data_IF_916479765603
#
_entry.id   IF_916479765603
#
_cell.length_a   1.000
_cell.length_b   1.000
_cell.length_c   1.000
_cell.angle_alpha   90.00
_cell.angle_beta   90.00
_cell.angle_gamma   90.00
#
_symmetry.space_group_name_H-M   'P 1'
#
loop_
_entity.id
_entity.type
_entity.pdbx_description
1 polymer ?
#
# COMPACT_ATOMS: atom_id res chain seq x y z
N UNK A 1 -6.39 -46.73 28.01
CA UNK A 1 -7.36 -46.13 27.88
C UNK A 1 -6.74 -44.89 26.80
N UNK A 2 -7.02 -44.54 25.75
CA UNK A 2 -6.20 -43.39 25.08
C UNK A 2 -6.39 -41.77 25.34
N UNK A 3 -5.69 -41.11 25.48
CA UNK A 3 -6.23 -39.89 25.45
C UNK A 3 -5.92 -39.17 24.40
N UNK A 4 -6.96 -38.15 24.07
CA UNK A 4 -7.45 -37.72 22.54
C UNK A 4 -7.16 -36.15 23.35
N UNK A 5 -6.14 -35.46 22.25
CA UNK A 5 -5.59 -34.33 22.69
C UNK A 5 -6.40 -33.34 22.17
N UNK A 6 -7.47 -32.86 23.00
CA UNK A 6 -8.67 -31.88 22.74
C UNK A 6 -7.98 -30.48 23.23
N UNK A 7 -7.59 -29.47 22.21
CA UNK A 7 -6.72 -28.06 22.21
C UNK A 7 -6.69 -27.67 21.52
N UNK A 8 -7.19 -25.99 21.16
CA UNK A 8 -6.93 -24.99 20.04
C UNK A 8 -5.73 -25.28 19.02
N UNK A 9 -4.88 -25.62 19.87
CA UNK A 9 -3.49 -25.81 19.37
C UNK A 9 -3.10 -27.24 18.24
N UNK A 10 -4.43 -27.89 18.29
CA UNK A 10 -4.02 -29.26 17.31
C UNK A 10 -4.50 -28.33 16.18
N UNK A 11 -4.97 -27.52 16.03
CA UNK A 11 -5.16 -26.91 14.32
C UNK A 11 -4.18 -25.92 14.01
N UNK A 12 -2.80 -26.14 14.38
CA UNK A 12 -1.43 -25.23 13.72
C UNK A 12 -0.60 -25.84 13.50
N UNK A 13 -1.18 -27.41 12.46
CA UNK A 13 -0.13 -28.01 12.32
C UNK A 13 -0.47 -28.80 11.16
N UNK A 14 -0.54 -27.90 10.12
CA UNK A 14 -0.56 -28.39 8.50
C UNK A 14 -0.36 -27.12 7.29
N UNK A 15 0.52 -26.69 6.88
CA UNK A 15 0.83 -25.52 6.25
C UNK A 15 1.98 -25.03 5.76
N UNK A 16 3.20 -26.05 6.08
CA UNK A 16 4.92 -26.05 5.33
C UNK A 16 4.45 -26.62 4.31
N UNK A 17 4.05 -26.86 3.20
CA UNK A 17 4.22 -27.98 2.04
C UNK A 17 2.48 -27.36 1.29
N UNK A 18 2.70 -26.54 0.32
CA UNK A 18 2.71 -26.37 -0.86
C UNK A 18 3.13 -25.55 -2.16
N UNK A 19 4.09 -25.63 -2.27
CA UNK A 19 4.38 -25.32 -3.78
C UNK A 19 4.33 -25.52 -4.80
N UNK A 20 3.37 -25.73 -5.79
CA UNK A 20 2.92 -25.82 -6.80
C UNK A 20 2.14 -25.03 -7.58
N UNK A 21 2.58 -23.49 -8.07
CA UNK A 21 2.69 -23.57 -9.61
C UNK A 21 1.67 -24.06 -10.48
N UNK A 22 0.31 -23.38 -10.22
CA UNK A 22 -0.20 -23.44 -11.69
C UNK A 22 -0.16 -21.89 -12.63
N UNK A 23 0.52 -21.57 -14.04
CA UNK A 23 0.04 -20.75 -14.52
C UNK A 23 -0.97 -20.48 -15.26
N UNK A 24 -1.99 -19.81 -15.67
CA UNK A 24 -2.36 -19.54 -16.37
C UNK A 24 -3.11 -18.31 -17.16
N UNK A 25 -2.68 -17.84 -18.29
CA UNK A 25 -2.74 -16.54 -18.63
C UNK A 25 -4.33 -16.16 -18.88
N UNK A 26 -4.84 -14.75 -18.49
CA UNK A 26 -6.19 -14.39 -18.93
C UNK A 26 -5.96 -12.95 -18.74
N UNK A 27 -6.40 -12.07 -19.77
CA UNK A 27 -5.90 -10.43 -20.46
C UNK A 27 -6.94 -9.75 -19.29
N UNK A 28 -6.16 -8.41 -18.76
CA UNK A 28 -6.73 -7.50 -17.88
C UNK A 28 -5.88 -6.42 -18.01
N UNK A 29 -5.39 -5.78 -18.62
CA UNK A 29 -4.42 -4.57 -18.61
C UNK A 29 -5.10 -3.69 -17.92
N UNK A 30 -4.29 -3.84 -16.69
CA UNK A 30 -4.57 -2.47 -15.44
C UNK A 30 -2.91 -2.47 -15.22
N UNK A 31 -2.66 -1.31 -16.40
CA UNK A 31 -1.07 -0.82 -15.55
C UNK A 31 -1.47 -0.39 -14.24
N UNK A 32 -1.07 -1.22 -13.09
CA UNK A 32 -0.59 -1.33 -12.19
C UNK A 32 0.91 -1.18 -12.16
N UNK A 33 1.25 0.14 -11.99
CA UNK A 33 2.82 0.35 -11.43
C UNK A 33 2.73 -0.37 -10.23
N UNK A 34 3.74 -0.85 -10.25
CA UNK A 34 3.79 -1.53 -8.22
C UNK A 34 4.75 -0.03 -7.97
N UNK A 35 3.81 0.46 -7.34
CA UNK A 35 4.22 1.57 -6.69
C UNK A 35 4.85 0.99 -5.26
N UNK A 36 6.47 1.34 -5.75
CA UNK A 36 7.46 0.40 -4.60
C UNK A 36 7.39 2.12 -3.21
N UNK A 37 6.96 1.07 -1.90
CA UNK A 37 6.75 1.75 -0.90
C UNK A 37 7.72 2.08 -0.24
N UNK A 38 8.36 3.38 -0.94
CA UNK A 38 9.87 3.77 -0.42
C UNK A 38 9.74 4.93 0.98
N UNK A 39 10.63 3.85 1.79
CA UNK A 39 10.70 4.64 2.94
C UNK A 39 12.30 5.73 2.87
N UNK A 40 11.38 7.06 2.86
CA UNK A 40 12.09 8.04 2.37
C UNK A 40 13.81 8.21 3.42
N UNK A 41 14.39 7.97 2.10
CA UNK A 41 16.35 8.04 2.66
C UNK A 41 16.51 9.48 2.26
N UNK A 42 16.75 10.27 2.98
CA UNK A 42 17.80 11.41 2.39
C UNK A 42 17.20 12.75 3.74
N UNK A 43 17.93 13.71 3.40
CA UNK A 43 17.61 14.70 3.58
C UNK A 43 15.77 15.00 3.81
N UNK A 44 14.94 14.95 4.80
CA UNK A 44 13.54 15.33 4.50
C UNK A 44 13.12 15.95 5.43
N UNK A 45 12.10 16.96 5.36
CA UNK A 45 11.94 17.83 6.23
C UNK A 45 9.88 17.03 6.81
N UNK A 46 9.68 17.08 7.98
CA UNK A 46 8.95 16.61 8.51
C UNK A 46 7.28 17.87 8.57
N UNK A 47 6.61 17.50 7.74
CA UNK A 47 5.08 18.15 7.13
C UNK A 47 4.26 17.88 8.23
N UNK A 48 3.26 18.50 8.66
CA UNK A 48 1.79 18.44 9.38
C UNK A 48 0.97 18.55 8.77
N UNK A 49 0.18 17.86 8.32
CA UNK A 49 -1.29 18.13 7.13
C UNK A 49 -2.39 18.43 8.34
N UNK A 50 -3.24 19.04 8.42
CA UNK A 50 -4.68 19.01 9.43
C UNK A 50 -5.54 18.74 8.18
N UNK A 51 -6.76 17.89 8.58
CA UNK A 51 -8.05 17.79 7.92
C UNK A 51 -9.37 17.40 9.03
N UNK A 52 -10.21 17.93 8.18
CA UNK A 52 -11.61 17.77 9.34
C UNK A 52 -11.64 15.97 8.81
N UNK A 53 -11.96 15.49 9.98
CA UNK A 53 -12.38 13.97 10.27
C UNK A 53 -12.80 13.14 8.69
N UNK A 54 -13.74 13.65 8.42
CA UNK A 54 -14.58 12.94 6.83
C UNK A 54 -13.42 13.18 5.91
N UNK A 55 -12.66 14.05 5.82
CA UNK A 55 -11.36 14.92 5.05
C UNK A 55 -10.27 13.62 5.05
N UNK A 56 -10.10 13.46 6.21
CA UNK A 56 -8.82 12.26 6.64
C UNK A 56 -9.80 10.62 6.08
N UNK A 57 -10.52 10.76 6.46
CA UNK A 57 -11.13 9.31 5.59
C UNK A 57 -10.97 9.31 4.51
N UNK A 58 -11.65 9.97 3.90
CA UNK A 58 -11.54 9.94 2.17
C UNK A 58 -10.63 9.85 1.56
N UNK A 59 -9.49 10.91 2.46
CA UNK A 59 -7.81 11.00 1.54
C UNK A 59 -6.89 9.51 2.14
N UNK A 60 -7.83 9.01 2.87
CA UNK A 60 -7.26 7.61 4.00
C UNK A 60 -7.80 6.62 2.49
N UNK A 61 -8.97 6.09 2.58
CA UNK A 61 -9.29 6.04 1.75
C UNK A 61 -8.67 5.40 -0.01
N UNK A 62 -8.86 6.99 -0.63
CA UNK A 62 -8.16 6.68 -1.72
C UNK A 62 -6.63 6.35 -2.15
N UNK A 63 -5.53 6.55 -1.04
CA UNK A 63 -4.46 5.90 -0.72
C UNK A 63 -4.60 4.36 -0.58
N UNK A 64 -5.68 3.66 -0.16
CA UNK A 64 -5.52 2.11 -0.01
C UNK A 64 -6.22 1.46 -0.98
N UNK A 65 -6.98 2.68 -2.07
CA UNK A 65 -8.20 1.66 -2.93
C UNK A 65 -6.46 1.89 -4.15
N UNK A 66 -5.58 2.84 -4.22
CA UNK A 66 -4.52 2.82 -5.08
C UNK A 66 -3.08 2.05 -4.75
N UNK A 67 -3.19 1.94 -3.44
CA UNK A 67 -2.18 1.22 -3.19
C UNK A 67 -0.65 1.81 -2.59
N UNK A 68 -0.98 2.91 -2.28
CA UNK A 68 0.00 4.32 -2.33
C UNK A 68 -0.05 4.97 -0.81
N UNK A 69 0.95 5.75 -0.30
CA UNK A 69 0.69 6.01 0.86
C UNK A 69 0.34 7.47 0.56
N UNK A 70 -0.09 8.06 1.56
CA UNK A 70 -0.78 9.38 1.93
C UNK A 70 0.52 10.59 1.66
N UNK A 71 1.20 10.38 1.92
CA UNK A 71 2.60 11.23 1.84
C UNK A 71 3.01 11.02 -0.05
N UNK A 72 2.76 9.68 -0.38
CA UNK A 72 2.91 9.50 -2.05
C UNK A 72 1.86 10.43 -2.49
N UNK A 73 0.41 10.49 -2.42
CA UNK A 73 -0.79 11.02 -2.98
C UNK A 73 -0.55 12.98 -2.40
N UNK A 74 0.24 13.12 -1.21
CA UNK A 74 0.79 14.08 -0.84
C UNK A 74 1.82 15.05 -1.91
N UNK A 75 2.75 14.80 -1.77
CA UNK A 75 3.93 14.75 -3.06
C UNK A 75 3.29 14.61 -4.61
N UNK A 76 2.43 14.07 -5.17
CA UNK A 76 1.99 13.96 -5.76
C UNK A 76 0.80 14.99 -6.29
N UNK A 77 0.26 14.89 -5.66
CA UNK A 77 -0.61 16.69 -5.69
C UNK A 77 0.03 17.71 -5.42
N UNK A 78 1.14 18.01 -4.89
CA UNK A 78 1.87 19.32 -4.57
C UNK A 78 2.50 19.64 -6.11
N UNK A 79 3.00 18.21 -6.59
CA UNK A 79 4.23 18.48 -8.19
C UNK A 79 3.23 18.59 -9.52
N UNK A 80 1.70 18.28 -9.05
CA UNK A 80 0.78 18.78 -10.32
C UNK A 80 -0.03 20.13 -10.32
N UNK A 81 0.68 21.10 -9.00
CA UNK A 81 0.43 22.02 -8.37
C UNK A 81 1.49 22.89 -9.23
N UNK A 82 2.67 22.79 -9.20
CA UNK A 82 3.95 23.14 -9.61
C UNK A 82 3.83 23.06 -11.34
N UNK A 83 3.94 21.79 -11.89
CA UNK A 83 3.55 21.32 -13.03
C UNK A 83 2.32 22.89 -14.22
N UNK A 84 0.95 23.07 -13.53
CA UNK A 84 0.18 23.85 -13.81
C UNK A 84 0.69 24.84 -13.16
N UNK A 85 1.44 25.34 -12.45
CA UNK A 85 2.23 26.72 -12.52
C UNK A 85 3.64 26.78 -13.54
N UNK A 86 3.73 26.13 -14.39
CA UNK A 86 5.09 26.45 -15.15
C UNK A 86 6.72 26.04 -14.49
N UNK A 87 6.03 25.27 -13.19
CA UNK A 87 7.19 24.73 -12.47
C UNK A 87 7.71 23.64 -12.79
N UNK A 88 8.79 23.10 -12.63
CA UNK A 88 9.36 21.94 -12.48
C UNK A 88 8.77 20.84 -10.88
N UNK A 89 8.06 19.87 -11.73
CA UNK A 89 7.61 18.95 -10.70
C UNK A 89 8.14 18.34 -9.35
N UNK A 90 8.20 17.85 -8.51
CA UNK A 90 8.45 17.36 -6.94
C UNK A 90 8.66 16.25 -7.24
N UNK A 91 10.05 15.39 -6.79
CA UNK A 91 10.12 14.08 -6.89
C UNK A 91 9.95 13.47 -5.37
N UNK A 92 9.55 12.47 -5.28
CA UNK A 92 9.74 11.87 -4.13
C UNK A 92 11.19 10.52 -4.10
#
# INVERSE_FOLDING_TARGET
MSSKPTGLAAFTRKGAADIQQTSDNQGGESIARPHKRGRGKGEVVALTIRFSRADWERVHQLAVSEGVSIQHLAVSGISKIFEEKGLVGLKL
#
